data_IF_581927135399
#
_entry.id   IF_581927135399
#
_cell.length_a   1.000
_cell.length_b   1.000
_cell.length_c   1.000
_cell.angle_alpha   90.00
_cell.angle_beta   90.00
_cell.angle_gamma   90.00
#
_symmetry.space_group_name_H-M   'P 1'
#
loop_
_entity.id
_entity.type
_entity.pdbx_description
1 polymer ?
#
# COMPACT_ATOMS: atom_id res chain seq x y z
N UNK A 1 -14.86 10.30 -4.63
CA UNK A 1 -14.60 11.64 -5.89
C UNK A 1 -15.81 11.57 -6.26
N UNK A 2 -16.88 12.50 -5.88
CA UNK A 2 -18.13 13.36 -6.93
C UNK A 2 -17.09 14.00 -7.80
N UNK A 3 -17.32 13.84 -9.27
CA UNK A 3 -16.31 14.52 -10.26
C UNK A 3 -17.84 15.42 -10.86
N UNK A 4 -17.00 17.13 -10.52
CA UNK A 4 -18.44 18.63 -10.97
C UNK A 4 -18.99 18.37 -12.54
N UNK A 5 -20.33 18.30 -12.48
CA UNK A 5 -20.67 17.61 -13.89
C UNK A 5 -20.43 18.51 -15.06
N UNK A 6 -19.99 17.99 -15.89
CA UNK A 6 -19.81 18.27 -17.40
C UNK A 6 -18.02 18.10 -17.49
N UNK A 7 -17.21 18.02 -16.87
CA UNK A 7 -15.97 17.77 -17.19
C UNK A 7 -15.62 15.93 -16.94
N UNK A 8 -14.79 15.48 -18.12
CA UNK A 8 -14.59 13.96 -18.20
C UNK A 8 -13.52 13.50 -16.71
N UNK A 9 -13.73 11.93 -16.31
CA UNK A 9 -13.16 11.96 -15.26
C UNK A 9 -11.55 12.19 -15.51
N UNK A 10 -10.63 12.56 -14.45
CA UNK A 10 -9.74 12.25 -14.43
C UNK A 10 -8.98 10.84 -15.26
N UNK A 11 -7.88 10.58 -15.37
CA UNK A 11 -7.10 9.31 -16.32
C UNK A 11 -6.25 8.98 -15.09
N UNK A 12 -6.57 8.09 -14.33
CA UNK A 12 -5.70 7.61 -13.11
C UNK A 12 -4.22 6.72 -13.61
N UNK A 13 -3.68 6.81 -12.85
CA UNK A 13 -1.98 5.79 -13.35
C UNK A 13 -1.46 5.37 -11.74
N UNK A 14 -0.76 4.59 -12.11
CA UNK A 14 0.58 4.23 -10.86
C UNK A 14 1.43 3.74 -11.37
N UNK A 15 2.49 3.77 -10.31
CA UNK A 15 3.97 3.44 -11.15
C UNK A 15 4.74 3.01 -9.51
N UNK A 16 5.67 2.70 -10.24
CA UNK A 16 7.28 3.03 -9.25
C UNK A 16 8.79 2.69 -9.40
N UNK A 17 9.26 3.53 -8.30
CA UNK A 17 10.54 3.59 -8.72
C UNK A 17 10.94 2.43 -8.04
N UNK A 18 11.72 1.61 -8.30
CA UNK A 18 12.19 0.50 -8.07
C UNK A 18 14.22 0.78 -7.73
N UNK A 19 14.38 0.51 -6.42
CA UNK A 19 15.69 0.71 -6.74
C UNK A 19 16.73 -0.38 -5.80
N UNK A 20 17.69 -0.48 -5.91
CA UNK A 20 18.65 -1.32 -5.42
C UNK A 20 20.08 -0.80 -4.61
N UNK A 21 20.68 -1.52 -4.13
CA UNK A 21 22.11 -1.30 -4.12
C UNK A 21 22.94 -1.95 -4.61
N UNK A 22 24.09 -1.53 -5.65
CA UNK A 22 25.02 -2.16 -5.97
C UNK A 22 26.20 -1.24 -5.85
N UNK A 23 26.97 -1.99 -4.85
CA UNK A 23 27.93 -1.19 -3.29
C UNK A 23 28.00 -0.16 -2.79
N UNK A 24 28.36 0.80 -3.02
CA UNK A 24 27.46 1.87 -1.96
C UNK A 24 26.98 3.01 -2.97
N UNK A 25 26.71 2.46 -3.71
CA UNK A 25 25.32 3.48 -4.98
C UNK A 25 24.30 2.72 -5.13
N UNK A 26 23.17 3.56 -4.50
CA UNK A 26 22.10 3.33 -5.47
C UNK A 26 21.71 3.03 -7.00
N UNK A 27 20.72 2.65 -7.37
CA UNK A 27 20.88 2.61 -8.77
C UNK A 27 18.83 2.43 -8.84
N UNK A 28 18.21 3.12 -9.70
CA UNK A 28 17.01 3.25 -9.88
C UNK A 28 16.79 2.53 -11.20
N UNK A 29 15.34 1.51 -11.26
CA UNK A 29 14.98 0.95 -12.68
C UNK A 29 14.07 1.82 -14.02
N UNK A 30 14.55 2.52 -14.50
CA UNK A 30 14.15 3.15 -15.63
C UNK A 30 13.98 2.11 -17.02
N UNK A 31 12.93 2.94 -17.44
CA UNK A 31 11.93 2.68 -18.93
C UNK A 31 12.34 3.52 -20.29
N UNK A 32 12.86 3.21 -21.22
CA UNK A 32 12.84 4.14 -22.56
C UNK A 32 11.66 3.75 -23.07
N UNK A 33 10.98 5.00 -23.54
CA UNK A 33 9.81 4.80 -24.73
C UNK A 33 10.18 5.17 -25.93
N UNK A 34 10.29 4.60 -26.63
CA UNK A 34 10.91 4.66 -28.42
C UNK A 34 10.05 5.99 -29.40
N UNK A 35 8.09 5.72 -28.19
CA UNK A 35 7.48 7.20 -29.27
C UNK A 35 7.92 8.52 -28.94
N UNK A 36 8.89 8.81 -27.60
CA UNK A 36 8.75 9.65 -27.33
C UNK A 36 10.29 10.20 -27.15
N UNK A 37 11.29 9.11 -27.63
CA UNK A 37 12.62 8.90 -27.31
C UNK A 37 13.48 9.42 -25.81
N UNK A 38 12.07 9.18 -24.74
CA UNK A 38 12.89 9.23 -23.21
C UNK A 38 12.84 8.63 -22.74
N UNK A 39 13.41 8.89 -21.06
CA UNK A 39 13.35 7.93 -19.94
C UNK A 39 12.45 8.51 -18.93
N UNK A 40 11.74 7.11 -18.48
CA UNK A 40 10.77 7.36 -17.60
C UNK A 40 10.72 6.24 -16.22
N UNK A 41 10.33 6.87 -15.19
CA UNK A 41 9.84 5.96 -14.22
C UNK A 41 8.53 5.16 -14.77
N UNK A 42 8.62 3.32 -14.68
CA UNK A 42 7.59 2.97 -14.87
C UNK A 42 6.53 2.86 -14.25
N UNK A 43 4.91 2.89 -15.40
CA UNK A 43 3.92 3.39 -14.73
C UNK A 43 2.67 3.18 -15.66
N UNK A 44 1.83 3.24 -15.73
CA UNK A 44 0.24 3.09 -16.42
C UNK A 44 -0.79 2.67 -16.20
N UNK A 45 -1.74 3.17 -16.81
CA UNK A 45 -3.36 3.34 -16.64
C UNK A 45 -4.06 2.38 -15.22
N UNK A 46 -4.62 2.46 -14.22
CA UNK A 46 -5.54 2.11 -14.05
C UNK A 46 -6.43 0.61 -14.45
N UNK A 47 -6.50 -0.65 -14.41
CA UNK A 47 -7.61 -1.00 -14.84
C UNK A 47 -8.82 -0.79 -14.03
N UNK A 48 -9.92 -1.47 -14.83
CA UNK A 48 -11.68 -1.35 -13.98
C UNK A 48 -11.58 -2.08 -12.71
N UNK A 49 -11.35 -1.42 -11.79
CA UNK A 49 -12.10 -2.06 -10.78
C UNK A 49 -9.81 -2.14 -10.00
N UNK A 50 -8.85 -1.55 -10.39
CA UNK A 50 -7.92 -1.70 -9.73
C UNK A 50 -7.72 -0.90 -9.19
N UNK A 51 -6.57 -0.93 -7.86
CA UNK A 51 -6.23 0.04 -6.98
C UNK A 51 -5.02 0.05 -7.25
N UNK A 52 -4.39 1.68 -6.70
CA UNK A 52 -3.23 2.00 -7.63
C UNK A 52 -2.01 1.58 -7.34
N UNK A 53 -1.71 0.49 -5.94
CA UNK A 53 -0.78 -0.22 -5.67
C UNK A 53 -0.61 -1.66 -6.38
N UNK A 54 -1.74 -1.99 -6.74
CA UNK A 54 -1.99 -3.20 -7.57
C UNK A 54 -1.41 -2.49 -8.86
N UNK A 55 -1.78 -1.72 -9.46
CA UNK A 55 -1.86 -1.10 -11.31
C UNK A 55 -0.19 -0.93 -10.98
N UNK A 56 0.73 -0.19 -9.82
CA UNK A 56 1.89 0.11 -9.76
C UNK A 56 2.87 -1.07 -9.69
N UNK A 57 2.23 -2.49 -9.38
CA UNK A 57 3.12 -3.83 -9.50
C UNK A 57 3.29 -4.18 -10.57
N UNK A 58 1.80 -4.40 -11.09
CA UNK A 58 1.55 -4.69 -12.49
C UNK A 58 2.04 -4.09 -13.69
N UNK A 59 2.09 -2.70 -13.43
CA UNK A 59 3.07 -1.68 -14.90
C UNK A 59 4.22 -1.85 -14.83
N UNK A 60 4.73 -2.04 -13.60
CA UNK A 60 6.95 -2.26 -13.63
C UNK A 60 6.76 -3.64 -13.74
N UNK A 61 5.75 -4.76 -13.58
CA UNK A 61 6.15 -5.68 -14.56
C UNK A 61 6.12 -6.21 -15.01
N UNK A 62 5.25 -5.40 -16.51
CA UNK A 62 4.76 -5.51 -17.59
C UNK A 62 5.98 -4.14 -18.56
N UNK A 63 6.16 -3.32 -18.11
CA UNK A 63 7.02 -2.48 -18.71
C UNK A 63 9.09 -2.88 -18.31
N UNK A 64 8.82 -3.78 -17.45
CA UNK A 64 10.37 -4.05 -17.02
C UNK A 64 11.03 -5.87 -17.19
N UNK A 65 9.44 -6.76 -16.69
CA UNK A 65 9.91 -7.86 -16.25
C UNK A 65 10.27 -8.23 -14.52
N UNK A 66 10.04 -7.38 -14.24
CA UNK A 66 10.40 -7.14 -12.61
C UNK A 66 9.00 -7.03 -11.80
N UNK A 67 8.72 -8.00 -11.12
CA UNK A 67 7.56 -7.90 -9.62
C UNK A 67 8.59 -7.08 -8.56
N UNK A 68 7.95 -5.96 -8.15
CA UNK A 68 8.73 -5.39 -7.13
C UNK A 68 7.67 -5.38 -5.75
N UNK A 69 8.41 -5.29 -4.62
CA UNK A 69 7.92 -4.57 -3.64
C UNK A 69 7.46 -3.53 -3.22
N UNK A 70 6.26 -2.73 -3.09
CA UNK A 70 6.43 -1.60 -2.71
C UNK A 70 6.64 -1.18 -1.28
N UNK A 71 7.45 0.18 -1.26
CA UNK A 71 7.56 1.02 -0.20
C UNK A 71 6.77 2.02 0.27
N UNK A 72 7.85 2.92 0.69
CA UNK A 72 6.64 4.40 0.92
C UNK A 72 6.52 4.83 -0.36
N UNK A 73 5.30 5.76 -0.30
CA UNK A 73 4.81 6.74 -1.18
C UNK A 73 5.90 7.98 -1.79
N UNK A 74 5.71 7.95 -2.99
CA UNK A 74 6.22 9.12 -3.54
C UNK A 74 5.31 10.54 -4.10
N UNK A 75 5.82 11.60 -4.68
CA UNK A 75 4.90 12.33 -4.59
C UNK A 75 3.81 12.33 -6.05
N UNK A 76 2.89 12.54 -5.93
CA UNK A 76 2.10 12.52 -7.26
C UNK A 76 2.53 12.96 -8.23
N UNK A 77 1.82 13.16 -9.51
CA UNK A 77 2.44 13.78 -10.92
C UNK A 77 0.76 14.23 -11.02
N UNK A 78 0.21 15.53 -11.40
CA UNK A 78 -0.87 15.93 -12.16
C UNK A 78 -0.49 17.00 -13.28
N UNK A 79 -0.86 16.55 -14.43
CA UNK A 79 -0.72 17.42 -14.90
C UNK A 79 -2.08 17.46 -16.43
N UNK A 80 -2.42 18.32 -17.38
CA UNK A 80 -3.72 18.03 -18.13
C UNK A 80 -2.77 17.34 -19.26
N UNK A 81 -4.25 16.33 -19.95
CA UNK A 81 -3.97 15.44 -21.19
C UNK A 81 -4.59 16.88 -22.36
N UNK A 82 -3.91 16.51 -24.19
CA UNK A 82 -4.26 17.28 -24.66
C UNK A 82 -6.17 17.58 -24.74
N UNK A 83 -6.46 16.32 -24.63
CA UNK A 83 -7.99 16.32 -24.63
C UNK A 83 -9.05 16.97 -23.07
N UNK A 84 -7.89 17.39 -22.41
CA UNK A 84 -8.53 18.73 -21.39
C UNK A 84 -8.78 17.15 -20.00
N UNK A 85 -8.47 16.40 -20.00
CA UNK A 85 -8.60 15.55 -18.74
C UNK A 85 -7.31 15.80 -17.72
N UNK A 86 -7.92 15.84 -16.68
CA UNK A 86 -6.64 15.50 -15.30
C UNK A 86 -6.27 14.27 -15.78
N UNK A 87 -4.74 14.35 -15.68
CA UNK A 87 -3.69 12.42 -15.17
C UNK A 87 -3.22 12.84 -14.36
N UNK A 88 -3.54 12.01 -13.22
CA UNK A 88 -3.11 11.91 -12.10
C UNK A 88 -2.39 10.72 -12.21
N UNK A 89 -0.88 10.66 -11.44
CA UNK A 89 -0.09 9.05 -11.14
C UNK A 89 0.51 9.45 -9.87
N UNK A 90 0.40 8.17 -9.18
CA UNK A 90 0.83 7.69 -7.84
C UNK A 90 1.76 6.65 -8.17
N UNK A 91 2.90 7.27 -6.99
CA UNK A 91 4.15 6.04 -7.27
C UNK A 91 4.50 6.15 -6.55
N UNK A 92 5.36 4.81 -5.85
CA UNK A 92 5.74 4.64 -4.50
C UNK A 92 7.31 4.13 -4.80
N UNK A 93 7.97 3.92 -3.82
CA UNK A 93 9.35 3.15 -4.26
C UNK A 93 9.36 1.97 -3.75
N UNK A 94 9.84 1.54 -4.29
CA UNK A 94 9.98 -0.22 -4.52
C UNK A 94 11.73 -1.25 -4.43
N UNK A 95 11.68 -2.16 -4.22
CA UNK A 95 12.92 -3.31 -4.53
C UNK A 95 12.48 -4.10 -5.22
N UNK A 96 13.21 -4.70 -5.96
CA UNK A 96 12.91 -5.86 -6.66
C UNK A 96 12.79 -7.25 -5.60
N UNK A 97 11.69 -7.66 -5.88
CA UNK A 97 11.27 -9.45 -5.22
C UNK A 97 11.54 -10.42 -6.19
N UNK A 98 11.07 -10.48 -7.67
CA UNK A 98 11.57 -11.59 -8.40
C UNK A 98 11.62 -11.04 -9.72
N UNK A 99 12.14 -11.43 -10.85
CA UNK A 99 11.97 -11.62 -12.13
C UNK A 99 11.07 -12.23 -12.54
N UNK A 100 10.19 -11.83 -13.54
CA UNK A 100 8.73 -12.43 -13.58
C UNK A 100 8.53 -12.61 -14.99
N UNK A 101 9.52 -11.83 -15.80
CA UNK A 101 10.01 -12.34 -17.27
C UNK A 101 11.12 -11.35 -17.79
N UNK A 102 11.59 -11.91 -19.28
CA UNK A 102 12.87 -11.67 -19.76
C UNK A 102 12.87 -9.84 -19.38
N UNK A 103 11.85 -9.26 -20.14
CA UNK A 103 11.55 -7.53 -20.18
C UNK A 103 10.58 -7.73 -20.57
N UNK A 104 10.21 -6.39 -21.25
CA UNK A 104 8.83 -5.36 -21.52
C UNK A 104 7.83 -6.80 -22.03
N UNK A 105 6.17 -6.15 -21.81
CA UNK A 105 5.56 -6.80 -22.67
C UNK A 105 5.31 -6.46 -23.92
N UNK A 106 5.58 -4.77 -24.13
CA UNK A 106 5.40 -4.61 -25.74
C UNK A 106 6.48 -3.90 -26.06
N UNK A 107 7.51 -4.13 -26.62
CA UNK A 107 8.51 -3.54 -27.60
C UNK A 107 8.22 -2.06 -28.34
N UNK A 108 6.94 -2.34 -28.37
CA UNK A 108 6.69 -0.51 -29.06
C UNK A 108 6.12 0.89 -28.13
N UNK A 109 5.82 0.11 -26.87
CA UNK A 109 5.45 0.75 -25.76
C UNK A 109 6.89 1.33 -24.94
N UNK A 110 7.94 0.29 -24.63
CA UNK A 110 9.06 -0.02 -24.12
C UNK A 110 9.73 -0.56 -24.63
N UNK A 111 11.17 -0.18 -25.70
CA UNK A 111 12.50 -1.38 -25.79
C UNK A 111 13.16 -1.42 -25.12
N UNK A 112 14.21 -0.41 -23.85
CA UNK A 112 14.89 -0.86 -23.02
C UNK A 112 14.77 -0.61 -21.59
N UNK A 113 14.76 -1.18 -20.91
CA UNK A 113 14.83 -1.16 -19.47
C UNK A 113 16.73 -1.28 -18.96
N UNK A 114 16.57 -0.24 -17.82
CA UNK A 114 17.98 0.25 -17.35
C UNK A 114 18.04 0.19 -15.79
N UNK A 115 19.13 -0.47 -15.31
CA UNK A 115 18.86 0.74 -14.12
C UNK A 115 19.94 1.39 -13.67
N UNK A 116 20.29 2.63 -13.55
CA UNK A 116 21.16 3.61 -13.90
C UNK A 116 20.97 4.12 -12.45
N UNK A 117 22.49 4.65 -12.05
CA UNK A 117 22.85 5.42 -10.93
C UNK A 117 21.61 6.58 -10.44
N UNK A 118 21.96 6.53 -8.91
CA UNK A 118 20.47 8.01 -9.15
C UNK A 118 21.00 9.23 -9.52
N UNK A 119 22.29 9.58 -9.44
CA UNK A 119 22.57 10.74 -10.21
C UNK A 119 22.53 10.99 -11.43
N UNK A 120 22.98 9.81 -12.23
CA UNK A 120 22.59 9.83 -13.31
C UNK A 120 21.18 9.17 -14.00
N UNK A 121 20.06 9.52 -13.63
CA UNK A 121 19.00 9.22 -13.49
C UNK A 121 18.09 10.27 -13.65
N UNK A 122 19.03 11.62 -12.40
CA UNK A 122 18.45 12.84 -12.51
C UNK A 122 18.23 13.67 -14.05
N UNK A 123 19.73 13.43 -14.61
CA UNK A 123 20.00 13.71 -15.68
C UNK A 123 19.46 13.29 -17.12
N UNK A 124 18.82 12.10 -17.20
CA UNK A 124 18.14 10.96 -18.06
C UNK A 124 17.20 11.28 -18.09
N UNK A 125 16.18 11.85 -17.17
CA UNK A 125 15.01 11.82 -16.90
C UNK A 125 14.54 13.26 -17.91
N UNK A 126 14.21 13.46 -19.02
CA UNK A 126 14.03 14.88 -19.21
C UNK A 126 12.66 15.39 -18.97
N UNK A 127 11.41 14.41 -18.12
CA UNK A 127 10.10 15.37 -17.41
C UNK A 127 10.01 15.51 -16.27
N UNK A 128 9.47 17.10 -16.10
CA UNK A 128 10.01 17.22 -14.67
C UNK A 128 9.32 16.60 -13.68
N UNK A 129 7.56 15.77 -14.12
CA UNK A 129 6.64 15.04 -13.42
C UNK A 129 7.74 14.08 -12.77
N UNK A 130 8.48 13.06 -13.22
CA UNK A 130 9.78 12.35 -13.15
C UNK A 130 10.89 12.62 -12.31
N UNK A 131 11.16 13.81 -12.18
CA UNK A 131 12.14 14.83 -11.41
C UNK A 131 12.22 14.65 -9.90
N UNK A 132 10.47 15.02 -9.69
CA UNK A 132 10.11 14.95 -8.03
C UNK A 132 10.05 13.51 -7.21
N UNK A 133 9.71 12.56 -7.89
CA UNK A 133 10.02 11.54 -7.69
C UNK A 133 11.04 10.99 -7.01
N UNK A 134 12.19 10.94 -7.94
CA UNK A 134 13.54 10.86 -7.87
C UNK A 134 14.57 12.15 -6.65
N UNK A 135 14.04 13.12 -6.39
CA UNK A 135 14.42 14.13 -5.64
C UNK A 135 13.84 13.43 -4.12
N UNK A 136 12.78 12.68 -4.41
CA UNK A 136 11.61 12.72 -3.14
C UNK A 136 12.77 11.16 -2.39
N UNK A 137 13.25 10.21 -3.51
CA UNK A 137 14.10 8.94 -3.41
C UNK A 137 15.34 9.32 -2.83
N UNK A 138 16.00 10.26 -3.16
CA UNK A 138 17.18 11.20 -2.95
C UNK A 138 17.16 11.27 -1.02
N UNK A 139 16.17 12.41 -0.78
CA UNK A 139 15.73 12.97 0.54
C UNK A 139 15.47 11.64 1.42
N UNK A 140 14.94 10.66 1.26
CA UNK A 140 14.40 9.25 1.68
C UNK A 140 15.95 8.33 2.22
N UNK A 141 16.79 8.37 1.40
CA UNK A 141 18.23 7.72 0.99
C UNK A 141 19.04 8.57 1.91
N UNK A 142 19.04 9.90 2.00
CA UNK A 142 19.79 10.99 2.89
C UNK A 142 19.41 10.50 4.58
N UNK A 143 18.05 11.07 4.48
CA UNK A 143 17.15 10.31 6.21
C UNK A 143 17.38 9.42 6.62
N UNK A 144 17.66 8.27 5.65
CA UNK A 144 18.01 6.66 6.01
C UNK A 144 16.30 5.79 6.19
N UNK A 145 15.82 6.21 5.13
CA UNK A 145 14.34 6.15 5.61
C UNK A 145 13.85 5.31 4.51
N UNK A 146 14.36 4.94 3.19
CA UNK A 146 14.56 4.60 1.94
C UNK A 146 13.58 3.47 1.88
N UNK A 147 14.49 2.41 3.10
CA UNK A 147 13.68 1.21 3.37
C UNK A 147 12.97 0.69 4.93
N UNK A 148 11.62 0.22 3.85
CA UNK A 148 10.64 1.02 5.02
C UNK A 148 10.17 -1.03 5.17
N UNK A 149 9.11 -1.35 5.86
CA UNK A 149 8.67 -2.42 6.53
C UNK A 149 7.05 -1.56 6.58
N UNK A 150 6.32 -2.56 5.58
CA UNK A 150 4.47 -2.30 6.00
C UNK A 150 3.98 -2.75 6.89
N UNK A 151 3.51 -1.97 8.00
CA UNK A 151 2.72 -2.84 8.90
C UNK A 151 1.44 -2.08 8.66
N UNK A 152 0.34 -3.49 8.23
CA UNK A 152 -0.93 -2.90 7.97
C UNK A 152 -2.53 -3.18 8.46
N UNK A 153 -2.84 -2.19 9.40
CA UNK A 153 -3.81 -2.32 10.11
C UNK A 153 -5.62 -2.38 9.36
N UNK A 154 -5.75 -3.55 9.35
CA UNK A 154 -6.93 -3.45 8.31
C UNK A 154 -8.02 -4.01 8.90
N UNK A 155 -9.18 -3.11 9.04
CA UNK A 155 -10.25 -3.01 9.64
C UNK A 155 -11.31 -4.59 8.69
N UNK A 156 -11.73 -4.89 9.33
CA UNK A 156 -12.68 -5.99 8.61
C UNK A 156 -14.05 -5.57 8.14
N UNK A 157 -13.55 -6.47 6.87
CA UNK A 157 -14.68 -5.91 5.96
C UNK A 157 -16.32 -5.96 6.57
N UNK A 158 -17.36 -5.14 5.38
CA UNK A 158 -18.71 -4.84 6.10
C UNK A 158 -19.48 -6.33 6.33
N UNK A 159 -19.82 -6.45 7.70
CA UNK A 159 -20.53 -7.48 8.08
C UNK A 159 -22.36 -7.62 8.69
N UNK A 160 -22.55 -8.98 8.81
CA UNK A 160 -24.16 -8.59 9.02
C UNK A 160 -24.57 -8.07 10.10
N UNK A 161 -25.70 -7.15 10.38
CA UNK A 161 -26.17 -6.11 11.50
C UNK A 161 -26.42 -6.96 12.49
N UNK A 162 -25.87 -6.62 13.53
CA UNK A 162 -25.83 -7.02 15.19
C UNK A 162 -27.72 -7.38 15.39
N UNK A 163 -27.90 -6.17 14.94
CA UNK A 163 -29.98 -6.84 15.00
C UNK A 163 -30.28 -8.03 14.53
N UNK A 164 -29.73 -8.72 13.31
CA UNK A 164 -29.94 -9.60 12.71
C UNK A 164 -28.95 -10.54 12.75
N UNK A 165 -28.25 -10.41 13.88
CA UNK A 165 -27.06 -11.85 13.97
C UNK A 165 -27.53 -12.34 15.61
N UNK A 166 -27.52 -13.38 15.93
CA UNK A 166 -28.09 -13.93 17.27
C UNK A 166 -27.11 -15.27 17.99
N UNK A 167 -26.43 -15.59 17.42
CA UNK A 167 -25.29 -16.51 17.51
C UNK A 167 -24.10 -16.22 18.53
N UNK A 168 -23.91 -14.93 18.83
CA UNK A 168 -23.01 -14.40 19.77
C UNK A 168 -22.09 -13.69 18.95
N UNK A 169 -21.39 -12.59 18.98
CA UNK A 169 -20.91 -11.67 18.61
C UNK A 169 -19.64 -12.13 17.56
N UNK A 170 -18.61 -12.74 18.74
CA UNK A 170 -17.69 -13.69 17.79
C UNK A 170 -18.11 -14.20 16.85
N UNK A 171 -19.05 -14.69 16.25
CA UNK A 171 -19.67 -15.57 15.20
C UNK A 171 -19.65 -14.65 13.81
N UNK A 172 -20.48 -13.67 14.13
CA UNK A 172 -20.68 -12.80 13.18
C UNK A 172 -20.05 -12.39 12.06
N UNK A 173 -20.88 -12.99 10.77
CA UNK A 173 -20.10 -12.80 9.40
C UNK A 173 -19.67 -11.76 8.84
N UNK A 174 -19.13 -11.68 7.66
CA UNK A 174 -18.96 -10.47 6.89
C UNK A 174 -20.59 -11.09 5.94
N UNK A 175 -21.30 -9.95 5.67
CA UNK A 175 -22.44 -9.72 4.47
C UNK A 175 -21.53 -9.58 3.15
N UNK A 176 -22.59 -9.75 2.31
CA UNK A 176 -22.33 -9.72 0.63
C UNK A 176 -21.44 -8.94 0.30
N UNK A 177 -20.77 -7.81 0.80
CA UNK A 177 -20.37 -6.13 0.38
C UNK A 177 -19.06 -6.77 1.21
N UNK A 178 -18.48 -7.08 2.41
CA UNK A 178 -17.82 -7.48 3.29
C UNK A 178 -17.21 -8.64 2.74
N UNK A 179 -17.74 -10.00 2.17
CA UNK A 179 -17.22 -11.00 1.18
C UNK A 179 -16.62 -10.16 -0.27
N UNK A 180 -17.41 -9.19 -0.80
CA UNK A 180 -16.59 -8.96 -1.93
C UNK A 180 -15.16 -7.60 -1.87
N UNK A 181 -15.40 -7.01 -0.85
CA UNK A 181 -14.10 -6.44 0.39
C UNK A 181 -13.31 -7.33 0.51
N UNK A 182 -13.09 -8.61 1.12
CA UNK A 182 -12.45 -8.88 1.40
C UNK A 182 -11.50 -9.97 0.28
N UNK A 183 -12.61 -10.60 -0.69
CA UNK A 183 -11.67 -10.89 -2.03
C UNK A 183 -11.07 -9.90 -3.37
N UNK A 184 -11.17 -8.55 -2.96
CA UNK A 184 -10.52 -7.87 -3.49
C UNK A 184 -9.26 -6.85 -2.77
N UNK A 185 -9.09 -7.43 -1.09
CA UNK A 185 -7.92 -7.23 -0.87
C UNK A 185 -6.12 -7.88 -1.12
N UNK A 186 -6.30 -8.90 -1.64
CA UNK A 186 -5.22 -9.80 -2.18
C UNK A 186 -4.49 -8.94 -2.74
N UNK A 187 -5.02 -8.24 -4.27
CA UNK A 187 -3.70 -7.53 -5.14
C UNK A 187 -3.50 -6.35 -4.37
N UNK A 188 -3.99 -5.79 -3.69
CA UNK A 188 -3.95 -4.37 -2.65
C UNK A 188 -2.56 -4.67 -1.62
N UNK A 189 -2.93 -5.59 -0.76
CA UNK A 189 -1.69 -5.95 0.27
C UNK A 189 -0.78 -6.70 -0.48
N UNK A 190 -0.65 -7.69 -1.23
CA UNK A 190 0.30 -8.41 -1.72
C UNK A 190 1.42 -7.23 -2.48
N UNK A 191 1.14 -6.32 -2.68
CA UNK A 191 1.54 -4.89 -3.27
C UNK A 191 2.94 -4.59 -2.50
N UNK A 192 2.65 -4.97 -1.03
CA UNK A 192 3.85 -4.81 -0.25
C UNK A 192 4.38 -5.71 0.22
N UNK A 193 4.08 -6.98 0.28
CA UNK A 193 5.08 -8.53 0.41
C UNK A 193 4.68 -8.59 2.02
N UNK A 194 3.27 -9.21 2.43
CA UNK A 194 3.42 -8.94 4.08
C UNK A 194 4.03 -10.36 4.17
N UNK A 195 4.01 -10.69 5.78
CA UNK A 195 4.91 -12.07 5.80
C UNK A 195 3.95 -12.69 6.54
N UNK A 196 2.94 -11.83 7.99
CA UNK A 196 2.32 -12.85 8.50
C UNK A 196 0.73 -12.12 8.57
N UNK A 197 -0.01 -12.10 9.41
CA UNK A 197 -1.16 -11.89 10.02
C UNK A 197 -1.47 -12.49 10.92
N UNK A 198 -1.44 -11.13 12.28
CA UNK A 198 -1.88 -11.35 13.32
C UNK A 198 -3.77 -10.96 13.37
N UNK A 199 -4.70 -11.11 14.09
CA UNK A 199 -6.03 -11.03 13.79
C UNK A 199 -6.73 -11.44 15.23
N UNK A 200 -7.84 -10.79 15.29
CA UNK A 200 -8.98 -10.69 16.07
C UNK A 200 -9.34 -12.20 15.96
N UNK A 201 -9.79 -13.21 16.58
CA UNK A 201 -10.23 -14.46 16.05
C UNK A 201 -11.42 -14.30 15.84
N UNK A 202 -12.37 -13.46 16.18
CA UNK A 202 -13.63 -13.08 15.59
C UNK A 202 -13.91 -13.68 14.21
N UNK A 203 -15.00 -14.34 14.05
CA UNK A 203 -15.57 -14.78 12.28
C UNK A 203 -14.86 -13.71 11.09
N UNK A 204 -15.98 -12.38 11.74
CA UNK A 204 -15.25 -11.20 10.47
C UNK A 204 -13.98 -10.80 9.89
N UNK A 205 -13.65 -10.85 11.20
CA UNK A 205 -12.14 -10.53 11.12
C UNK A 205 -11.29 -11.34 9.82
N UNK A 206 -11.32 -12.67 10.90
CA UNK A 206 -10.77 -14.05 9.79
C UNK A 206 -11.01 -14.01 8.77
N UNK A 207 -12.49 -13.91 8.37
CA UNK A 207 -13.16 -13.98 6.82
C UNK A 207 -12.59 -12.63 6.12
N UNK A 208 -12.02 -11.81 6.60
CA UNK A 208 -11.91 -10.48 5.80
C UNK A 208 -10.51 -10.65 5.51
N UNK A 209 -9.20 -11.36 5.96
CA UNK A 209 -7.61 -11.91 5.83
C UNK A 209 -7.81 -12.83 5.15
N UNK A 210 -8.74 -13.99 5.08
CA UNK A 210 -8.81 -15.24 4.74
C UNK A 210 -8.22 -15.50 3.49
N UNK A 211 -8.73 -14.62 1.97
CA UNK A 211 -8.30 -14.70 1.25
C UNK A 211 -7.00 -14.51 0.92
N UNK A 212 -6.11 -13.70 0.99
CA UNK A 212 -5.01 -13.07 1.02
C UNK A 212 -4.08 -14.06 1.67
N UNK A 213 -4.39 -14.65 3.16
CA UNK A 213 -3.80 -15.58 3.70
C UNK A 213 -3.33 -16.98 2.63
N UNK A 214 -4.92 -17.45 2.07
CA UNK A 214 -4.31 -18.48 1.38
C UNK A 214 -3.78 -18.40 0.24
N UNK A 215 -4.21 -17.29 -0.71
CA UNK A 215 -2.92 -16.50 -1.82
C UNK A 215 -1.98 -16.82 -1.25
N UNK A 216 -1.47 -16.26 -0.35
CA UNK A 216 0.10 -15.89 -0.09
C UNK A 216 0.77 -16.63 0.79
N UNK A 217 -0.07 -17.95 1.24
CA UNK A 217 0.42 -18.80 2.33
C UNK A 217 0.75 -18.42 3.37
N UNK A 218 0.03 -17.32 4.11
CA UNK A 218 0.42 -16.75 4.93
C UNK A 218 -0.14 -17.42 6.48
N UNK A 219 0.60 -17.56 7.74
CA UNK A 219 0.38 -18.02 8.78
C UNK A 219 -0.72 -16.95 9.78
N UNK A 220 -1.98 -17.27 9.78
CA UNK A 220 -3.01 -16.60 10.83
C UNK A 220 -2.71 -17.27 12.15
N UNK A 221 -2.36 -15.54 13.34
CA UNK A 221 -2.25 -15.82 14.35
C UNK A 221 -3.27 -15.07 15.20
N UNK A 222 -4.25 -15.56 16.36
CA UNK A 222 -5.34 -15.05 16.43
C UNK A 222 -4.28 -14.10 17.99
N UNK A 223 -5.24 -12.87 18.14
CA UNK A 223 -5.12 -12.33 19.63
C UNK A 223 -6.47 -12.17 20.09
N UNK A 224 -6.89 -12.43 20.89
CA UNK A 224 -8.31 -12.12 21.84
C UNK A 224 -8.17 -10.32 22.14
N UNK A 225 -7.12 -9.96 22.29
CA UNK A 225 -6.70 -8.84 22.86
C UNK A 225 -7.30 -7.71 21.43
N UNK A 226 -7.03 -8.08 20.43
CA UNK A 226 -7.80 -7.52 19.32
C UNK A 226 -9.05 -7.43 19.19
N UNK A 227 -10.21 -8.25 19.93
CA UNK A 227 -11.30 -8.36 19.69
C UNK A 227 -11.73 -6.66 20.28
N UNK A 228 -13.54 -6.45 20.39
CA UNK A 228 -14.04 -5.32 21.08
C UNK A 228 -14.01 -5.87 22.54
N UNK A 229 -14.22 -6.41 23.11
CA UNK A 229 -14.48 -7.04 24.21
C UNK A 229 -12.69 -7.54 24.89
N UNK A 230 -11.90 -8.04 24.45
CA UNK A 230 -10.87 -8.14 25.04
C UNK A 230 -9.59 -6.37 25.04
N UNK A 231 -10.24 -5.29 23.98
CA UNK A 231 -10.00 -4.29 24.01
C UNK A 231 -11.36 -3.59 25.34
N UNK A 232 -12.22 -4.07 25.47
CA UNK A 232 -12.86 -3.19 26.29
C UNK A 232 -12.37 -3.46 27.94
N UNK A 233 -11.98 -4.91 28.16
CA UNK A 233 -11.50 -4.78 29.13
C UNK A 233 -9.93 -4.49 29.43
N UNK A 234 -9.14 -4.53 28.50
CA UNK A 234 -7.73 -4.58 28.58
C UNK A 234 -7.00 -3.41 27.67
N UNK A 235 -7.21 -2.35 27.44
CA UNK A 235 -7.27 -1.63 26.30
C UNK A 235 -5.39 -1.54 26.09
N UNK A 236 -4.90 -1.35 27.48
CA UNK A 236 -3.07 -1.37 27.34
C UNK A 236 -3.00 -3.01 26.93
N UNK A 237 -3.41 -3.61 27.21
CA UNK A 237 -2.59 -5.22 26.42
C UNK A 237 -2.92 -4.81 24.76
N UNK A 238 -4.34 -4.43 24.06
CA UNK A 238 -4.29 -4.13 23.13
C UNK A 238 -3.06 -3.30 22.44
N UNK A 239 -2.88 -2.10 22.78
CA UNK A 239 -1.67 -1.41 23.11
C UNK A 239 -0.38 -1.83 22.80
N UNK A 240 -0.16 -2.93 23.66
CA UNK A 240 1.31 -3.99 23.67
C UNK A 240 1.10 -5.26 22.63
N UNK A 241 0.15 -5.76 21.87
CA UNK A 241 0.39 -5.95 20.80
C UNK A 241 0.61 -5.25 19.58
N UNK A 242 0.21 -3.79 19.16
CA UNK A 242 0.26 -2.55 18.62
C UNK A 242 2.16 -2.78 18.81
N UNK A 243 2.40 -2.12 20.01
CA UNK A 243 3.51 -1.54 20.46
C UNK A 243 5.04 -3.07 19.72
N UNK A 244 4.09 -4.55 20.44
CA UNK A 244 5.06 -5.46 19.69
C UNK A 244 5.19 -5.19 18.48
N UNK A 245 4.28 -5.37 17.22
CA UNK A 245 4.69 -5.44 15.87
C UNK A 245 5.30 -4.19 15.15
N UNK A 246 5.48 -3.50 15.88
CA UNK A 246 6.09 -2.11 15.42
C UNK A 246 7.52 -2.18 15.58
N UNK A 247 8.07 -3.02 17.04
CA UNK A 247 9.43 -2.93 17.42
C UNK A 247 10.00 -4.64 16.40
N UNK A 248 8.61 -5.41 16.19
CA UNK A 248 9.74 -6.43 15.76
C UNK A 248 10.22 -5.70 14.15
N UNK A 249 9.02 -4.83 13.13
CA UNK A 249 9.31 -4.73 12.45
C UNK A 249 9.43 -5.44 10.77
N UNK A 250 8.42 -6.66 11.47
CA UNK A 250 8.26 -7.59 10.27
C UNK A 250 6.74 -6.89 9.45
N UNK A 251 7.29 -7.56 8.15
CA UNK A 251 5.48 -7.22 7.30
C UNK A 251 4.30 -7.83 7.92
N UNK A 252 3.35 -7.25 8.13
CA UNK A 252 2.81 -7.82 9.00
C UNK A 252 1.10 -7.05 9.09
N UNK A 253 0.49 -7.73 8.51
CA UNK A 253 -1.44 -7.40 8.74
C UNK A 253 -1.83 -7.78 9.84
N UNK A 254 -2.58 -6.71 10.54
CA UNK A 254 -3.08 -6.81 11.85
C UNK A 254 -4.67 -6.28 11.53
N UNK A 255 -5.37 -7.37 11.30
CA UNK A 255 -7.12 -6.93 11.39
C UNK A 255 -7.73 -6.92 12.90
N UNK A 256 -8.29 -6.28 13.08
CA UNK A 256 -9.44 -5.61 13.75
C UNK A 256 -10.85 -4.82 13.79
N UNK A 257 -11.40 -4.65 14.39
CA UNK A 257 -12.83 -3.61 15.04
C UNK A 257 -12.12 -1.77 15.32
N UNK A 258 -13.57 -1.62 14.99
CA UNK A 258 -13.65 -0.09 14.66
C UNK A 258 -13.21 0.62 16.31
N UNK A 259 -14.02 -0.40 17.33
CA UNK A 259 -13.57 0.22 18.85
C UNK A 259 -12.10 0.47 19.04
N UNK A 260 -11.63 -0.52 18.42
CA UNK A 260 -9.78 -1.39 18.68
C UNK A 260 -8.97 -0.02 18.20
N UNK A 261 -9.58 0.42 16.32
CA UNK A 261 -8.71 1.37 16.46
C UNK A 261 -7.98 2.63 16.75
N UNK A 262 -8.58 3.01 17.59
CA UNK A 262 -8.28 4.64 18.57
C UNK A 262 -6.93 3.88 19.44
N UNK A 263 -6.81 2.98 20.32
CA UNK A 263 -5.63 2.55 20.72
C UNK A 263 -4.61 2.26 19.81
N UNK A 264 -4.85 1.21 18.56
CA UNK A 264 -3.70 1.19 17.59
C UNK A 264 -2.94 2.25 17.10
N UNK A 265 -3.86 3.24 16.57
CA UNK A 265 -3.62 4.24 16.07
C UNK A 265 -2.81 5.18 17.22
N UNK A 266 -3.12 5.15 17.99
CA UNK A 266 -2.22 6.05 19.14
C UNK A 266 -0.88 5.21 19.32
N UNK A 267 -0.90 4.29 19.47
CA UNK A 267 0.63 3.45 19.86
C UNK A 267 1.19 3.50 18.49
N UNK A 268 0.71 3.75 17.39
CA UNK A 268 1.74 4.31 15.82
C UNK A 268 2.05 5.09 15.75
N UNK A 269 1.44 6.70 16.38
CA UNK A 269 1.11 8.05 16.90
C UNK A 269 2.49 8.60 17.88
N UNK A 270 2.63 7.38 18.91
CA UNK A 270 4.01 7.20 19.37
C UNK A 270 5.09 7.25 18.96
N UNK A 271 5.25 6.51 17.51
CA UNK A 271 6.55 6.42 17.12
C UNK A 271 6.55 6.85 15.92
N UNK A 272 5.46 7.91 14.88
CA UNK A 272 5.81 8.19 14.05
C UNK A 272 6.08 9.52 14.02
N UNK A 273 6.61 9.53 12.45
CA UNK A 273 7.40 11.11 12.22
C UNK A 273 6.50 11.75 12.57
N UNK A 274 6.48 13.42 12.62
CA UNK A 274 5.71 14.44 13.01
C UNK A 274 4.48 14.71 11.59
N UNK A 275 5.36 14.17 10.54
CA UNK A 275 5.05 14.16 9.26
C UNK A 275 3.36 13.30 8.87
N UNK A 276 4.28 12.03 9.39
CA UNK A 276 3.14 10.39 9.61
C UNK A 276 1.97 10.84 10.45
N UNK A 277 2.93 11.02 11.35
CA UNK A 277 2.12 11.51 12.82
C UNK A 277 0.57 12.11 12.38
N UNK A 278 0.61 13.18 11.69
CA UNK A 278 -0.13 14.30 11.00
C UNK A 278 -1.49 13.42 10.53
N UNK A 279 -1.06 12.70 9.89
CA UNK A 279 -1.96 11.66 8.33
C UNK A 279 -2.74 10.71 8.96
N UNK A 280 -2.59 10.48 10.57
CA UNK A 280 -2.81 9.19 10.81
C UNK A 280 -4.29 9.97 11.55
N UNK A 281 -5.64 8.88 11.31
CA UNK A 281 -6.99 9.16 11.05
C UNK A 281 -7.14 9.68 12.74
N UNK A 282 -7.85 10.94 13.15
CA UNK A 282 -8.23 11.31 14.06
C UNK A 282 -9.14 10.97 14.88
N UNK A 283 -10.52 10.76 14.63
CA UNK A 283 -11.49 11.00 14.63
C UNK A 283 -12.68 9.42 13.80
N UNK A 284 -13.03 8.86 14.64
CA UNK A 284 -14.01 8.25 14.27
C UNK A 284 -15.02 8.02 12.82
N UNK A 285 -15.07 7.49 11.73
CA UNK A 285 -14.87 5.72 12.28
C UNK A 285 -13.49 5.62 12.22
N UNK A 286 -12.47 5.90 12.08
CA UNK A 286 -11.07 5.69 11.91
C UNK A 286 -10.38 5.52 10.59
N UNK A 287 -11.27 3.86 10.44
CA UNK A 287 -11.11 3.30 8.98
C UNK A 287 -12.60 2.91 8.65
N UNK A 288 -12.77 3.09 7.11
CA UNK A 288 -14.33 2.39 6.75
C UNK A 288 -14.10 0.96 6.70
N UNK A 289 -15.09 0.63 6.95
CA UNK A 289 -15.21 -1.11 6.66
C UNK A 289 -14.68 -1.61 5.62
N UNK A 290 -13.35 -2.55 5.75
CA UNK A 290 -12.97 -2.93 4.72
C UNK A 290 -11.48 -2.24 4.32
N UNK A 291 -11.34 -1.26 5.38
CA UNK A 291 -10.18 -0.36 4.69
C UNK A 291 -8.64 -0.72 5.74
N UNK A 292 -7.69 -0.42 4.64
CA UNK A 292 -6.73 -0.81 5.39
C UNK A 292 -5.55 0.67 5.21
N UNK A 293 -4.98 0.71 6.62
CA UNK A 293 -3.50 1.85 6.76
C UNK A 293 -2.65 0.87 6.80
N UNK A 294 -1.89 1.63 5.54
CA UNK A 294 -0.40 1.18 5.98
C UNK A 294 0.30 2.04 6.56
N UNK A 295 1.61 1.63 7.09
CA UNK A 295 1.87 2.31 7.66
C UNK A 295 3.64 1.40 7.40
N UNK A 296 4.06 2.59 6.81
CA UNK A 296 5.88 2.16 6.64
C UNK A 296 6.76 2.64 7.73
N UNK A 297 7.20 1.81 8.11
CA UNK A 297 8.24 1.66 9.56
C UNK A 297 9.48 1.42 8.84
N UNK A 298 10.60 1.98 9.48
CA UNK A 298 11.77 1.89 9.09
C UNK A 298 12.07 -0.04 10.08
N UNK A 299 13.44 -0.04 9.97
CA UNK A 299 13.85 -0.92 10.61
C UNK A 299 14.13 -0.78 12.29
N UNK A 300 14.06 -0.11 12.09
CA UNK A 300 14.09 0.78 13.70
C UNK A 300 12.48 0.54 14.21
N UNK A 301 11.79 0.21 13.93
CA UNK A 301 9.98 0.46 14.61
C UNK A 301 9.46 1.83 14.34
N UNK A 302 10.46 3.10 13.84
CA UNK A 302 9.74 4.22 13.30
C UNK A 302 9.04 4.63 12.30
N UNK A 303 7.41 5.21 12.51
CA UNK A 303 6.74 5.30 11.62
C UNK A 303 7.40 6.77 10.66
N UNK A 304 7.23 6.28 9.09
CA UNK A 304 7.88 7.72 8.14
C UNK A 304 6.67 7.95 7.02
N UNK A 305 6.01 6.90 7.40
CA UNK A 305 4.44 7.17 6.25
C UNK A 305 3.46 6.42 6.20
N UNK A 306 2.46 7.18 5.60
CA UNK A 306 1.34 5.93 6.38
C UNK A 306 0.33 6.37 4.76
N UNK A 307 -0.81 5.26 4.42
CA UNK A 307 -1.15 5.54 3.67
C UNK A 307 -3.16 4.56 3.58
N UNK A 308 -3.58 5.15 2.86
CA UNK A 308 -5.12 4.46 3.17
C UNK A 308 -5.72 4.05 2.31
N UNK A 309 -5.94 3.03 2.03
CA UNK A 309 -6.40 2.26 0.95
C UNK A 309 -8.17 1.32 1.19
N UNK A 310 -9.37 1.80 0.81
CA UNK A 310 -10.59 1.14 0.73
C UNK A 310 -10.42 -0.07 -0.85
N UNK A 311 -10.30 -0.96 -0.67
CA UNK A 311 -10.86 -2.02 -1.94
C UNK A 311 -11.78 -1.43 -2.74
N UNK A 312 -11.27 -1.29 -3.77
CA UNK A 312 -12.82 -1.03 -5.10
C UNK A 312 -13.20 -2.41 -5.40
N UNK A 313 -14.36 -2.50 -5.14
CA UNK A 313 -15.54 -3.74 -5.24
C UNK A 313 -16.39 -3.44 -6.35
N UNK A 314 -16.32 -2.90 -6.97
CA UNK A 314 -17.08 -2.27 -8.65
C UNK A 314 -18.42 -1.33 -7.81
#
# INVERSE_FOLDING_TARGET
MSVVPGKPPPVLAAGALAWREKGERIQVLLVHRPRYDDWSIPKGKLEKGETFPAAAVREVAEETGYRVRLHRPLPASVYLLPDGRTKIVQYWTGTVRAKVAPGPKDAGEIDKVRWVALDEAEDLVARQGDLVPLAALRRFLEAGELQTVPIIVQRHGAAVSRAKWRKGEGTRPLNSKGKKQAKALPPLLDAFDPATVVSSPWERCLSTVEPLAKIEGLKVRTKDELTEAGHKDHPSRTAAVMDRVLREARPTVVCTHRPVLPTLIEAVRAVALPGAALELPREDPYLAAGEALLLHATPGGTVVAVERHLPNIG
#
